data_IF_186147470385
#
_entry.id   IF_186147470385
#
_cell.length_a   1.000
_cell.length_b   1.000
_cell.length_c   1.000
_cell.angle_alpha   90.00
_cell.angle_beta   90.00
_cell.angle_gamma   90.00
#
_symmetry.space_group_name_H-M   'P 1'
#
loop_
_entity.id
_entity.type
_entity.pdbx_description
1 polymer ?
#
# COMPACT_ATOMS: atom_id res chain seq x y z
N UNK A 1 -10.67 -3.01 -5.30
CA UNK A 1 -11.38 -2.98 -4.11
C UNK A 1 -10.70 -1.89 -2.86
N UNK A 2 -11.59 -0.76 -1.99
CA UNK A 2 -11.09 -0.05 -0.45
C UNK A 2 -12.10 -0.62 0.07
N UNK A 3 -11.62 -0.89 1.11
CA UNK A 3 -12.17 -1.36 2.20
C UNK A 3 -11.67 0.02 3.31
N UNK A 4 -12.87 0.72 3.46
CA UNK A 4 -12.01 1.73 4.40
C UNK A 4 -12.73 2.09 5.57
N UNK A 5 -12.27 1.61 6.62
CA UNK A 5 -12.22 1.43 8.23
C UNK A 5 -11.32 2.77 8.60
N UNK A 6 -10.38 3.00 8.12
CA UNK A 6 -9.25 4.03 8.49
C UNK A 6 -9.10 5.08 7.49
N UNK A 7 -8.79 6.12 7.69
CA UNK A 7 -8.41 7.30 6.77
C UNK A 7 -7.52 5.97 5.33
N UNK A 8 -7.77 6.48 4.23
CA UNK A 8 -6.74 6.01 3.29
C UNK A 8 -6.52 7.75 2.76
N UNK A 9 -5.31 7.71 2.23
CA UNK A 9 -4.95 9.33 2.04
C UNK A 9 -4.13 8.54 -0.04
N UNK A 10 -4.81 9.16 -0.59
CA UNK A 10 -3.79 8.99 -1.96
C UNK A 10 -3.75 10.34 -2.41
N UNK A 11 -2.08 10.44 -2.75
CA UNK A 11 -1.46 11.36 -3.41
C UNK A 11 -1.84 11.74 -4.81
N UNK A 12 -1.46 12.96 -5.41
CA UNK A 12 -1.37 12.95 -7.13
C UNK A 12 -1.32 11.90 -7.80
N UNK A 13 -1.81 11.89 -8.92
CA UNK A 13 -0.86 11.39 -9.74
C UNK A 13 -0.93 9.77 -9.72
N UNK A 14 -1.53 9.00 -9.05
CA UNK A 14 -1.29 8.09 -9.01
C UNK A 14 -2.20 7.13 -9.76
N UNK A 15 -1.30 5.52 -10.08
CA UNK A 15 -2.01 4.59 -10.99
C UNK A 15 -2.19 3.59 -10.46
N UNK A 16 -3.76 3.49 -10.83
CA UNK A 16 -3.85 1.84 -9.65
C UNK A 16 -4.57 1.03 -11.30
N UNK A 17 -3.74 0.31 -11.35
CA UNK A 17 -4.10 -0.74 -12.45
C UNK A 17 -5.04 -1.88 -11.74
N UNK A 18 -5.83 -2.67 -12.59
CA UNK A 18 -7.14 -3.68 -12.02
C UNK A 18 -6.50 -4.61 -11.09
N UNK A 19 -7.63 -4.38 -10.27
CA UNK A 19 -7.92 -5.37 -8.92
C UNK A 19 -6.76 -4.88 -8.23
N UNK A 20 -6.55 -3.85 -8.01
CA UNK A 20 -6.19 -3.02 -6.48
C UNK A 20 -6.95 -3.14 -5.63
N UNK A 21 -5.96 -3.62 -4.21
CA UNK A 21 -6.97 -4.38 -3.10
C UNK A 21 -6.05 -2.91 -2.28
N UNK A 22 -7.27 -2.10 -1.91
CA UNK A 22 -6.59 -1.75 -0.35
C UNK A 22 -7.48 -1.77 1.21
N UNK A 23 -6.97 -1.94 2.17
CA UNK A 23 -7.44 -2.65 3.41
C UNK A 23 -6.95 -1.62 4.79
N UNK A 24 -8.22 -1.15 5.02
CA UNK A 24 -7.27 -0.75 6.39
C UNK A 24 -7.94 -1.20 7.70
N UNK A 25 -8.61 -2.21 7.52
CA UNK A 25 -9.19 -3.50 8.31
C UNK A 25 -8.26 -3.76 8.92
N UNK A 26 -8.16 -4.04 10.48
CA UNK A 26 -7.62 -5.70 10.68
C UNK A 26 -8.37 -5.90 12.31
N UNK A 27 -7.98 -6.97 12.41
CA UNK A 27 -8.26 -7.81 14.07
C UNK A 27 -7.76 -8.21 15.00
N UNK A 28 -7.73 -8.07 16.34
CA UNK A 28 -6.89 -8.78 16.99
C UNK A 28 -7.03 -10.26 16.87
N UNK A 29 -5.61 -10.51 17.28
CA UNK A 29 -4.74 -12.22 16.83
C UNK A 29 -5.76 -12.92 17.91
N UNK A 30 -6.30 -12.15 19.16
CA UNK A 30 -6.67 -12.87 20.04
C UNK A 30 -8.34 -13.91 19.99
N UNK A 31 -8.43 -14.97 19.97
CA UNK A 31 -9.77 -15.28 19.06
C UNK A 31 -11.20 -14.53 19.88
N UNK A 32 -10.97 -14.50 21.03
CA UNK A 32 -12.07 -14.24 22.03
C UNK A 32 -12.23 -12.27 21.38
N UNK A 33 -11.09 -11.41 21.49
CA UNK A 33 -11.39 -10.06 21.36
C UNK A 33 -11.34 -9.93 19.58
N UNK A 34 -11.06 -10.68 18.61
CA UNK A 34 -11.56 -10.24 17.16
C UNK A 34 -13.28 -10.86 17.01
N UNK A 35 -14.01 -11.28 18.21
CA UNK A 35 -14.91 -11.48 18.18
C UNK A 35 -15.98 -10.42 18.38
N UNK A 36 -15.43 -9.22 18.57
CA UNK A 36 -16.21 -8.17 19.65
C UNK A 36 -15.34 -6.56 19.42
N UNK A 37 -14.13 -7.05 18.48
CA UNK A 37 -13.60 -5.76 17.91
C UNK A 37 -12.92 -5.80 16.60
N UNK A 38 -12.90 -4.50 16.01
CA UNK A 38 -12.27 -4.27 14.79
C UNK A 38 -11.48 -3.02 14.99
N UNK A 39 -10.26 -3.28 13.78
CA UNK A 39 -9.16 -2.30 14.43
C UNK A 39 -9.40 -1.73 13.04
N UNK A 40 -8.60 -0.36 12.74
CA UNK A 40 -8.81 0.15 11.72
C UNK A 40 -6.67 1.07 11.62
N UNK A 41 -6.05 0.52 10.64
CA UNK A 41 -5.18 1.24 10.49
C UNK A 41 -4.74 2.60 9.43
N UNK A 42 -4.20 3.71 9.46
CA UNK A 42 -4.67 4.59 8.23
C UNK A 42 -3.51 3.66 7.00
N UNK A 43 -4.06 3.74 5.70
CA UNK A 43 -2.89 4.08 4.81
C UNK A 43 -2.47 4.73 3.74
N UNK A 44 -1.75 5.46 3.80
CA UNK A 44 -1.05 6.64 3.19
C UNK A 44 -0.05 6.11 1.38
N UNK A 45 -0.90 6.86 0.50
CA UNK A 45 0.55 6.66 -0.94
C UNK A 45 0.58 7.55 -1.24
N UNK A 46 1.86 7.82 -1.28
CA UNK A 46 2.56 8.96 -1.96
C UNK A 46 2.32 9.85 -3.21
N UNK A 47 2.65 10.31 -4.15
CA UNK A 47 2.50 11.19 -5.55
C UNK A 47 2.78 10.23 -5.81
N UNK A 48 2.25 10.29 -7.61
CA UNK A 48 3.55 9.39 -8.74
C UNK A 48 3.60 8.10 -8.33
N UNK A 49 2.72 7.68 -7.89
CA UNK A 49 3.03 6.02 -7.23
C UNK A 49 2.38 5.13 -8.49
N UNK A 50 3.02 4.02 -9.39
CA UNK A 50 2.12 3.34 -9.62
C UNK A 50 2.00 1.48 -8.99
N UNK A 51 0.71 1.43 -8.72
CA UNK A 51 0.36 0.28 -8.55
C UNK A 51 -0.05 -0.54 -9.09
N UNK A 52 0.60 -1.65 -9.32
CA UNK A 52 0.34 -2.81 -10.23
C UNK A 52 -0.64 -3.92 -9.81
N UNK A 53 -1.30 -4.48 -10.65
CA UNK A 53 -2.64 -5.08 -11.08
C UNK A 53 -2.45 -6.17 -10.01
N UNK A 54 -3.60 -6.39 -8.98
CA UNK A 54 -4.11 -7.36 -8.13
C UNK A 54 -3.16 -7.22 -6.43
N UNK A 55 -2.35 -5.97 -6.92
CA UNK A 55 -1.01 -5.96 -5.64
C UNK A 55 -2.23 -5.46 -4.31
N UNK A 56 -1.91 -5.81 -2.95
CA UNK A 56 -2.32 -6.14 -1.93
C UNK A 56 -2.12 -4.87 -1.06
N UNK A 57 -2.66 -4.02 -0.45
CA UNK A 57 -1.62 -2.74 0.62
C UNK A 57 -2.35 -3.02 1.94
N UNK A 58 -2.15 -3.27 3.08
CA UNK A 58 -2.03 -3.79 4.06
C UNK A 58 -2.27 -2.86 5.02
N UNK A 59 -3.57 -3.44 6.03
CA UNK A 59 -3.55 -1.65 7.08
C UNK A 59 -2.21 -1.54 7.60
N UNK A 60 -2.04 0.03 7.89
CA UNK A 60 -1.32 1.02 8.38
C UNK A 60 0.00 0.90 7.42
N UNK A 61 0.00 0.92 5.88
CA UNK A 61 1.16 0.93 5.26
C UNK A 61 1.17 2.40 4.92
N UNK A 62 2.43 2.65 4.39
CA UNK A 62 2.67 3.94 4.30
C UNK A 62 3.93 3.70 3.00
N UNK A 63 3.21 4.08 1.71
CA UNK A 63 3.65 3.96 0.53
C UNK A 63 4.31 5.40 0.00
N UNK A 64 5.90 5.70 0.05
CA UNK A 64 6.29 6.47 -0.14
C UNK A 64 5.93 7.43 -1.65
N UNK A 65 6.41 8.92 -2.08
CA UNK A 65 6.27 9.62 -3.40
C UNK A 65 7.17 8.83 -4.58
N UNK A 66 6.48 8.83 -5.67
CA UNK A 66 7.37 8.07 -6.84
C UNK A 66 7.75 6.77 -7.09
N UNK A 67 6.55 6.08 -5.88
CA UNK A 67 7.51 4.17 -6.09
C UNK A 67 6.21 3.41 -6.87
N UNK A 68 7.10 2.27 -7.21
CA UNK A 68 6.21 1.28 -8.34
C UNK A 68 6.28 0.45 -7.22
N UNK A 69 5.22 -0.32 -7.59
CA UNK A 69 4.63 -1.59 -6.97
C UNK A 69 3.84 -2.44 -7.98
N UNK A 70 5.33 -3.88 -7.94
CA UNK A 70 5.02 -4.44 -8.87
C UNK A 70 3.81 -5.36 -8.63
N UNK A 71 3.05 -5.97 -10.02
CA UNK A 71 1.90 -6.87 -10.14
C UNK A 71 2.00 -7.61 -9.16
N UNK A 72 0.56 -8.06 -8.22
CA UNK A 72 0.45 -9.34 -7.40
C UNK A 72 1.41 -8.86 -5.97
N UNK A 73 1.98 -8.04 -6.19
CA UNK A 73 2.56 -7.55 -4.41
C UNK A 73 1.54 -7.86 -4.11
N UNK A 74 2.25 -7.82 -1.70
CA UNK A 74 0.97 -8.14 -0.61
C UNK A 74 2.12 -6.80 -0.15
N UNK A 75 1.53 -5.69 -0.09
CA UNK A 75 2.80 -4.59 0.45
C UNK A 75 1.83 -4.56 2.36
N UNK A 76 3.04 -5.21 3.09
CA UNK A 76 3.26 -5.46 4.57
C UNK A 76 3.68 -4.18 5.43
N UNK A 77 4.74 -3.50 4.94
CA UNK A 77 5.31 -2.70 5.23
C UNK A 77 5.78 -1.20 4.79
N UNK A 78 5.97 -0.10 4.87
CA UNK A 78 6.01 0.99 4.70
C UNK A 78 6.87 1.32 3.68
N UNK A 79 6.85 1.27 2.50
CA UNK A 79 8.09 1.82 1.32
C UNK A 79 8.31 3.03 1.20
N UNK A 80 9.78 3.35 1.14
CA UNK A 80 10.68 4.70 0.82
C UNK A 80 10.07 5.23 -0.34
N UNK A 81 10.35 6.35 -0.49
CA UNK A 81 10.19 7.26 -1.59
C UNK A 81 11.22 6.61 -2.93
N UNK A 82 10.61 6.65 -3.93
CA UNK A 82 11.59 6.59 -5.22
C UNK A 82 11.74 5.18 -5.31
N UNK A 83 11.36 3.77 -4.47
CA UNK A 83 11.46 2.40 -4.70
C UNK A 83 10.59 1.49 -5.36
N UNK A 84 11.47 0.20 -5.75
CA UNK A 84 10.68 -0.28 -6.84
C UNK A 84 10.40 -1.68 -6.02
N UNK A 85 9.39 -1.72 -5.23
CA UNK A 85 9.09 -3.20 -4.64
C UNK A 85 7.89 -4.20 -5.11
N UNK A 86 8.67 -5.39 -4.95
CA UNK A 86 7.85 -6.21 -5.43
C UNK A 86 7.64 -7.61 -4.46
N UNK A 87 6.29 -8.44 -4.93
CA UNK A 87 6.74 -9.82 -3.93
C UNK A 87 5.54 -10.17 -2.78
N UNK A 88 5.54 -11.32 -2.18
CA UNK A 88 4.33 -11.42 -1.32
C UNK A 88 5.32 -12.18 0.21
N UNK A 89 5.91 -11.37 1.28
CA UNK A 89 5.59 -9.84 1.32
C UNK A 89 6.30 -9.21 0.52
N UNK A 90 5.69 -8.13 -0.16
CA UNK A 90 6.94 -7.08 -1.05
C UNK A 90 8.18 -6.34 -0.05
N UNK A 91 9.03 -6.48 -0.81
CA UNK A 91 10.36 -6.28 -0.79
C UNK A 91 10.75 -5.42 -1.33
N UNK A 92 11.56 -3.82 -1.32
CA UNK A 92 12.38 -3.21 -1.79
C UNK A 92 13.41 -3.76 -2.60
N UNK A 93 13.28 -3.66 -3.71
CA UNK A 93 14.45 -4.77 -4.28
C UNK A 93 15.44 -3.49 -5.49
N UNK A 94 15.31 -2.33 -5.39
CA UNK A 94 16.45 -1.11 -5.68
C UNK A 94 15.42 0.30 -6.06
N UNK A 95 16.58 1.11 -5.50
CA UNK A 95 15.50 2.46 -5.99
C UNK A 95 15.66 2.94 -7.19
N UNK A 96 14.47 3.94 -7.49
CA UNK A 96 14.13 4.50 -8.99
C UNK A 96 14.85 5.41 -9.25
N UNK A 97 15.54 5.54 -10.25
CA UNK A 97 15.97 7.08 -10.62
C UNK A 97 14.93 7.73 -11.24
N UNK A 98 14.48 9.13 -10.48
CA UNK A 98 13.30 9.82 -11.48
C UNK A 98 14.22 10.68 -12.33
N UNK A 99 13.18 10.94 -13.48
CA UNK A 99 13.64 12.33 -14.18
C UNK A 99 13.38 13.60 -13.07
N UNK A 100 14.33 15.04 -13.36
CA UNK A 100 13.90 15.96 -13.01
C UNK A 100 12.99 16.88 -13.61
N UNK A 101 11.91 17.11 -13.38
CA UNK A 101 11.67 18.63 -13.82
C UNK A 101 12.38 19.75 -13.93
N UNK A 102 12.26 19.75 -15.22
CA UNK A 102 13.44 21.54 -15.34
C UNK A 102 12.75 22.65 -15.02
#
# INVERSE_FOLDING_TARGET
MVLDVCEVKIGNNVFFAPAVQVYTATHPLDALLRRSKENGKPITIGDDCWIGGGTVICPGVTIGNRCVIGAGSVVTRNIPDDSLAVGNPARVIRKIENSREA
#
